data_IF_277699625218
#
_entry.id   IF_277699625218
#
_cell.length_a   1.000
_cell.length_b   1.000
_cell.length_c   1.000
_cell.angle_alpha   90.00
_cell.angle_beta   90.00
_cell.angle_gamma   90.00
#
_symmetry.space_group_name_H-M   'P 1'
#
loop_
_entity.id
_entity.type
_entity.pdbx_description
1 polymer ?
#
# COMPACT_ATOMS: atom_id res chain seq x y z
N UNK A 1 11.58 -31.51 13.73
CA UNK A 1 10.26 -30.30 13.18
C UNK A 1 10.25 -29.44 14.58
N UNK A 2 11.61 -28.35 14.82
CA UNK A 2 11.48 -27.71 15.77
C UNK A 2 11.04 -26.24 15.74
N UNK A 3 9.45 -26.26 15.36
CA UNK A 3 9.46 -24.75 15.80
C UNK A 3 9.22 -24.17 17.25
N UNK A 4 9.62 -25.13 18.20
CA UNK A 4 9.74 -24.30 19.20
C UNK A 4 10.59 -24.17 19.56
N UNK A 5 12.15 -24.20 19.04
CA UNK A 5 13.41 -23.86 19.38
C UNK A 5 13.68 -22.39 19.77
N UNK A 6 14.45 -21.53 20.70
CA UNK A 6 14.49 -19.64 21.19
C UNK A 6 14.78 -19.66 19.49
N UNK A 7 15.55 -19.68 18.51
CA UNK A 7 15.83 -19.38 17.08
C UNK A 7 14.42 -19.29 16.43
N UNK A 8 13.91 -19.82 15.90
CA UNK A 8 12.73 -20.02 15.70
C UNK A 8 11.56 -19.49 16.41
N UNK A 9 11.57 -19.34 17.48
CA UNK A 9 10.60 -17.88 18.03
C UNK A 9 10.99 -17.19 18.03
N UNK A 10 12.52 -16.55 17.83
CA UNK A 10 13.07 -15.29 18.05
C UNK A 10 12.24 -15.00 16.09
N UNK A 11 12.59 -15.75 15.09
CA UNK A 11 12.43 -15.76 13.88
C UNK A 11 10.99 -15.27 13.78
N UNK A 12 10.24 -16.23 14.53
CA UNK A 12 8.87 -15.90 14.13
C UNK A 12 8.27 -14.12 14.41
N UNK A 13 8.83 -13.76 15.80
CA UNK A 13 8.68 -12.60 16.06
C UNK A 13 9.25 -11.49 15.03
N UNK A 14 10.49 -11.44 14.71
CA UNK A 14 10.85 -10.90 13.91
C UNK A 14 9.92 -10.87 12.55
N UNK A 15 9.81 -12.08 12.14
CA UNK A 15 8.45 -12.15 11.10
C UNK A 15 7.44 -11.45 11.07
N UNK A 16 6.95 -11.86 12.37
CA UNK A 16 5.72 -11.10 12.73
C UNK A 16 5.48 -9.29 12.91
N UNK A 17 6.69 -9.04 13.22
CA UNK A 17 6.95 -7.74 13.12
C UNK A 17 7.35 -6.99 12.17
N UNK A 18 7.95 -7.44 11.12
CA UNK A 18 8.27 -6.85 9.61
C UNK A 18 7.11 -7.25 8.99
N UNK A 19 6.05 -8.03 9.34
CA UNK A 19 4.75 -8.00 8.66
C UNK A 19 4.15 -6.98 8.86
N UNK A 20 4.09 -7.10 9.91
CA UNK A 20 3.11 -5.89 10.92
C UNK A 20 3.52 -4.96 9.88
N UNK A 21 4.85 -4.14 10.05
CA UNK A 21 4.92 -2.74 9.45
C UNK A 21 4.73 -2.69 7.65
N UNK A 22 5.16 -4.06 7.33
CA UNK A 22 4.84 -4.16 5.98
C UNK A 22 3.49 -4.00 5.82
N UNK A 23 3.12 -4.58 6.12
CA UNK A 23 1.29 -5.13 6.07
C UNK A 23 0.46 -3.31 6.20
N UNK A 24 0.67 -2.69 6.90
CA UNK A 24 0.27 -1.14 7.42
C UNK A 24 0.18 -0.82 5.91
N UNK A 25 0.43 -0.45 4.92
CA UNK A 25 0.16 -0.10 3.82
C UNK A 25 -0.68 -1.04 2.74
N UNK A 26 -0.69 -2.12 3.22
CA UNK A 26 -1.90 -3.17 2.37
C UNK A 26 -2.83 -2.84 2.82
N UNK A 27 -2.68 -2.60 4.29
CA UNK A 27 -4.11 -2.04 5.09
C UNK A 27 -4.63 -1.20 4.84
N UNK A 28 -3.98 0.10 4.32
CA UNK A 28 -3.98 1.32 4.30
C UNK A 28 -5.41 0.98 2.97
N UNK A 29 -4.28 0.54 1.71
CA UNK A 29 -4.68 0.08 0.71
C UNK A 29 -6.30 -0.49 0.35
N UNK A 30 -6.41 -1.14 1.34
CA UNK A 30 -7.67 -2.28 1.47
C UNK A 30 -8.98 -1.40 2.08
N UNK A 31 -8.47 -0.60 2.99
CA UNK A 31 -8.97 0.31 3.47
C UNK A 31 -10.00 1.34 2.89
N UNK A 32 -9.06 1.68 2.11
CA UNK A 32 -9.16 2.80 0.79
C UNK A 32 -10.05 2.75 -0.19
N UNK A 33 -9.30 0.92 -1.24
CA UNK A 33 -10.45 0.63 -1.83
C UNK A 33 -11.64 0.43 -1.64
N UNK A 34 -11.89 -0.34 -0.36
CA UNK A 34 -13.29 -0.82 0.01
C UNK A 34 -14.24 0.20 0.10
N UNK A 35 -13.80 1.77 0.21
CA UNK A 35 -14.87 2.34 0.19
C UNK A 35 -15.72 3.00 -1.08
N UNK A 36 -15.09 2.30 -2.23
CA UNK A 36 -15.73 2.39 -3.48
C UNK A 36 -16.92 1.29 -3.31
N UNK A 37 -17.34 0.66 -2.67
CA UNK A 37 -18.18 -0.22 -2.57
C UNK A 37 -19.65 0.40 -1.80
N UNK A 38 -20.49 -0.25 -2.41
CA UNK A 38 -22.22 0.45 -1.52
C UNK A 38 -21.42 -0.12 0.00
N UNK A 39 -22.18 1.53 0.62
CA UNK A 39 -22.20 1.78 1.91
C UNK A 39 -22.08 0.09 2.58
N UNK A 40 -22.95 -0.49 2.64
CA UNK A 40 -23.55 -1.78 3.08
C UNK A 40 -22.87 -2.96 2.72
N UNK A 41 -21.99 -2.74 1.60
CA UNK A 41 -20.67 -4.16 1.50
C UNK A 41 -19.34 -3.74 2.06
N UNK A 42 -19.10 -2.49 2.73
CA UNK A 42 -17.49 -2.22 2.67
C UNK A 42 -17.47 -3.44 3.63
N UNK A 43 -17.94 -3.46 4.30
CA UNK A 43 -17.48 -4.47 5.43
C UNK A 43 -16.85 -5.41 4.96
N UNK A 44 -17.91 -6.51 4.25
CA UNK A 44 -17.89 -7.85 3.68
C UNK A 44 -16.81 -7.64 2.68
N UNK A 45 -16.58 -6.58 2.00
CA UNK A 45 -15.81 -7.17 0.97
C UNK A 45 -13.94 -6.60 1.45
N UNK A 46 -14.08 -5.57 3.01
CA UNK A 46 -13.01 -5.72 3.29
C UNK A 46 -12.31 -7.25 4.38
N UNK A 47 -13.32 -7.72 4.86
CA UNK A 47 -12.91 -8.87 5.05
C UNK A 47 -12.85 -10.27 4.65
N UNK A 48 -14.07 -10.24 3.08
CA UNK A 48 -13.53 -11.37 2.10
C UNK A 48 -12.18 -11.32 1.56
N UNK A 49 -12.25 -9.94 1.18
CA UNK A 49 -11.00 -9.38 0.49
C UNK A 49 -9.52 -10.03 1.12
N UNK A 50 -9.57 -9.61 2.68
CA UNK A 50 -8.55 -10.20 3.72
C UNK A 50 -8.39 -11.47 3.59
N UNK A 51 -9.41 -12.05 3.80
CA UNK A 51 -9.55 -13.82 3.92
C UNK A 51 -8.84 -14.33 2.32
N UNK A 52 -9.61 -14.02 1.37
CA UNK A 52 -8.78 -14.50 0.18
C UNK A 52 -7.25 -13.98 0.16
N UNK A 53 -7.32 -13.02 0.26
CA UNK A 53 -5.54 -12.30 0.11
C UNK A 53 -4.72 -13.33 0.97
N UNK A 54 -4.79 -13.57 2.43
CA UNK A 54 -4.53 -14.35 3.42
C UNK A 54 -4.17 -15.77 2.49
N UNK A 55 -5.39 -16.29 2.09
CA UNK A 55 -4.74 -17.66 1.37
C UNK A 55 -4.53 -18.01 0.41
N UNK A 56 -4.67 -16.68 -0.74
CA UNK A 56 -3.35 -16.73 -1.69
C UNK A 56 -2.28 -16.47 -1.40
N UNK A 57 -1.93 -15.92 -0.33
CA UNK A 57 -0.30 -15.25 0.15
C UNK A 57 -0.01 -16.91 0.45
N UNK A 58 -0.75 -18.02 0.92
CA UNK A 58 -0.09 -18.99 1.63
C UNK A 58 0.20 -19.78 0.43
N UNK A 59 -0.40 -19.96 -0.45
CA UNK A 59 -0.32 -20.59 -1.76
C UNK A 59 0.80 -20.05 -2.72
N UNK A 60 0.74 -18.82 -2.82
CA UNK A 60 2.02 -18.33 -2.83
C UNK A 60 3.14 -18.28 -2.75
N UNK A 61 3.28 -18.73 -1.41
CA UNK A 61 4.40 -18.83 -0.82
C UNK A 61 4.83 -20.50 -0.51
N UNK A 62 3.59 -21.48 -1.03
CA UNK A 62 4.07 -22.69 -1.62
C UNK A 62 4.58 -22.63 -2.71
N UNK A 63 3.93 -21.49 -3.91
CA UNK A 63 4.47 -21.83 -5.17
C UNK A 63 6.31 -21.40 -4.95
N UNK A 64 6.62 -20.06 -4.34
CA UNK A 64 7.63 -19.78 -4.69
C UNK A 64 8.36 -20.53 -4.16
N UNK A 65 8.78 -20.97 -2.46
CA UNK A 65 9.51 -22.30 -2.06
C UNK A 65 9.73 -23.36 -2.98
N UNK A 66 8.75 -23.73 -4.07
CA UNK A 66 9.18 -24.87 -4.65
C UNK A 66 9.60 -24.66 -5.83
N UNK A 67 9.41 -23.66 -6.55
CA UNK A 67 9.54 -23.29 -7.84
C UNK A 67 10.69 -21.96 -7.86
N UNK A 68 11.29 -21.38 -7.06
CA UNK A 68 12.14 -20.20 -6.99
C UNK A 68 13.42 -20.33 -7.82
N UNK A 69 13.47 -21.19 -8.21
CA UNK A 69 14.82 -20.71 -9.23
C UNK A 69 14.15 -20.67 -10.44
N UNK A 70 12.97 -20.88 -10.97
CA UNK A 70 12.25 -21.00 -12.16
C UNK A 70 11.71 -19.22 -12.37
N UNK A 71 11.54 -18.55 -10.72
CA UNK A 71 10.64 -17.84 -10.39
C UNK A 71 11.81 -16.17 -10.50
N UNK A 72 12.73 -16.63 -10.41
CA UNK A 72 13.93 -15.85 -10.13
C UNK A 72 15.14 -15.96 -11.69
N UNK A 73 14.50 -16.40 -12.42
CA UNK A 73 15.19 -16.52 -14.14
C UNK A 73 14.96 -15.45 -14.61
N UNK A 74 15.85 -15.29 -15.60
CA UNK A 74 15.60 -14.37 -16.42
C UNK A 74 14.64 -14.60 -17.38
N UNK A 75 13.40 -13.47 -17.97
CA UNK A 75 12.10 -14.07 -18.55
C UNK A 75 12.55 -13.47 -19.94
N UNK A 76 13.16 -11.94 -20.06
CA UNK A 76 13.58 -11.21 -21.39
C UNK A 76 14.64 -10.31 -21.03
N UNK A 77 15.42 -10.02 -22.00
CA UNK A 77 16.03 -8.58 -21.90
C UNK A 77 15.98 -7.57 -23.10
N UNK A 78 16.05 -6.67 -22.60
CA UNK A 78 16.00 -5.44 -23.42
C UNK A 78 17.23 -4.76 -23.35
N UNK A 79 17.91 -4.44 -24.57
CA UNK A 79 19.03 -4.20 -24.69
C UNK A 79 18.97 -2.69 -26.11
N UNK A 80 18.83 -1.31 -25.58
CA UNK A 80 18.65 -0.56 -26.59
C UNK A 80 19.88 0.63 -26.35
N UNK A 81 21.06 0.34 -26.87
CA UNK A 81 22.67 0.81 -26.75
C UNK A 81 22.71 2.39 -26.36
N UNK A 82 22.81 2.36 -25.66
CA UNK A 82 23.18 4.26 -24.77
C UNK A 82 21.89 4.80 -24.08
N UNK A 83 20.21 4.25 -24.23
CA UNK A 83 19.25 4.56 -23.67
C UNK A 83 18.90 3.64 -22.51
N UNK A 84 18.65 2.50 -23.11
CA UNK A 84 17.66 1.31 -21.92
C UNK A 84 18.49 0.40 -21.75
N UNK A 85 18.85 -0.17 -20.81
CA UNK A 85 18.90 -1.80 -20.65
C UNK A 85 18.43 -2.62 -19.48
N UNK A 86 17.78 -3.50 -19.86
CA UNK A 86 16.72 -4.37 -18.82
C UNK A 86 16.93 -5.96 -18.81
N UNK A 87 17.37 -6.83 -17.67
CA UNK A 87 16.81 -7.93 -17.63
C UNK A 87 15.57 -8.00 -16.73
N UNK A 88 14.26 -8.26 -17.32
CA UNK A 88 13.08 -8.60 -17.01
C UNK A 88 12.92 -10.27 -15.69
N UNK A 89 12.95 -10.18 -14.78
CA UNK A 89 12.79 -11.40 -13.99
C UNK A 89 11.18 -11.18 -13.77
N UNK A 90 10.51 -12.32 -13.31
CA UNK A 90 9.03 -12.72 -13.33
C UNK A 90 8.43 -11.73 -11.97
N UNK A 91 9.55 -11.32 -11.28
CA UNK A 91 9.34 -10.74 -9.77
C UNK A 91 9.11 -9.64 -10.57
N UNK A 92 10.29 -8.93 -11.48
CA UNK A 92 10.30 -7.50 -11.53
C UNK A 92 9.07 -7.59 -12.04
N UNK A 93 8.81 -7.68 -13.03
CA UNK A 93 7.60 -7.44 -13.99
C UNK A 93 6.52 -7.13 -13.26
N UNK A 94 5.67 -8.37 -12.39
CA UNK A 94 5.10 -7.94 -11.19
C UNK A 94 4.87 -7.08 -10.12
N UNK A 95 6.21 -6.39 -9.48
CA UNK A 95 6.19 -5.34 -8.92
C UNK A 95 6.28 -3.93 -9.78
N UNK A 96 6.75 -3.94 -10.94
CA UNK A 96 6.93 -2.80 -11.89
C UNK A 96 4.92 -2.41 -11.98
N UNK A 97 4.36 -3.97 -12.88
CA UNK A 97 3.23 -3.41 -12.80
C UNK A 97 2.38 -3.51 -11.59
N UNK A 98 2.03 -3.69 -10.67
CA UNK A 98 1.93 -3.25 -9.43
C UNK A 98 1.97 -1.79 -9.19
N UNK A 99 3.46 -1.32 -8.96
CA UNK A 99 3.81 -0.05 -8.80
C UNK A 99 3.49 1.02 -10.08
N UNK A 100 2.92 0.62 -11.12
CA UNK A 100 2.47 1.83 -12.12
C UNK A 100 0.96 1.77 -12.40
N UNK A 101 -0.12 0.46 -11.39
CA UNK A 101 -1.09 0.45 -10.99
C UNK A 101 -1.43 1.42 -10.01
N UNK A 102 -0.98 1.09 -8.93
CA UNK A 102 -1.29 2.15 -7.74
C UNK A 102 -0.87 3.12 -7.96
N UNK A 103 0.23 3.98 -8.58
CA UNK A 103 0.33 4.93 -8.81
C UNK A 103 -0.60 5.81 -9.94
N UNK A 104 -1.25 4.69 -10.98
CA UNK A 104 -2.14 5.45 -11.71
C UNK A 104 -3.56 5.31 -10.92
N UNK A 105 -3.75 4.41 -9.90
CA UNK A 105 -5.14 4.58 -9.48
C UNK A 105 -4.96 5.71 -8.60
N UNK A 106 -3.79 6.11 -7.74
CA UNK A 106 -3.67 7.17 -6.81
C UNK A 106 -3.79 7.93 -7.34
N UNK A 107 -3.11 8.70 -8.26
CA UNK A 107 -3.25 9.66 -9.41
C UNK A 107 -5.00 10.06 -9.42
N UNK A 108 -5.53 9.51 -10.38
CA UNK A 108 -6.73 9.48 -10.65
C UNK A 108 -7.59 9.89 -9.48
N UNK A 109 -7.66 9.02 -8.31
CA UNK A 109 -8.47 9.07 -7.28
C UNK A 109 -8.35 10.87 -6.63
N UNK A 110 -7.03 11.59 -6.83
CA UNK A 110 -6.75 12.52 -6.17
C UNK A 110 -7.35 13.81 -6.82
N UNK A 111 -6.85 12.87 -8.24
CA UNK A 111 -7.63 14.24 -9.27
C UNK A 111 -9.26 14.27 -9.20
N UNK A 112 -9.72 12.79 -9.74
CA UNK A 112 -11.11 12.96 -8.67
C UNK A 112 -11.30 14.12 -7.25
N UNK A 113 -11.06 13.69 -6.46
CA UNK A 113 -11.12 14.40 -5.46
C UNK A 113 -11.10 15.51 -5.30
N UNK A 114 -10.37 16.47 -6.07
CA UNK A 114 -10.20 17.75 -6.42
C UNK A 114 -11.04 18.35 -7.55
N UNK A 115 -11.87 17.55 -8.11
CA UNK A 115 -12.83 17.94 -9.50
C UNK A 115 -13.94 18.18 -8.63
N UNK A 116 -14.08 17.21 -7.46
CA UNK A 116 -15.48 17.25 -6.69
C UNK A 116 -15.59 18.66 -5.78
N UNK A 117 -14.88 19.12 -5.84
CA UNK A 117 -14.37 20.41 -4.75
C UNK A 117 -14.84 21.27 -5.58
N UNK A 118 -15.12 21.22 -7.40
CA UNK A 118 -14.97 22.43 -7.49
C UNK A 118 -16.34 22.16 -8.29
N UNK A 119 -17.08 21.32 -8.67
CA UNK A 119 -18.03 20.96 -9.38
C UNK A 119 -19.61 20.32 -8.74
N UNK A 120 -19.67 20.88 -7.73
CA UNK A 120 -20.79 20.49 -6.72
C UNK A 120 -21.65 19.15 -6.94
N UNK A 121 -21.04 18.08 -6.92
CA UNK A 121 -20.91 16.74 -6.56
C UNK A 121 -21.54 15.85 -7.85
N UNK A 122 -20.90 15.50 -8.25
CA UNK A 122 -20.85 14.08 -9.32
C UNK A 122 -21.04 13.04 -8.17
N UNK A 123 -22.10 12.39 -7.92
CA UNK A 123 -22.49 11.32 -6.99
C UNK A 123 -21.82 10.01 -7.48
N UNK A 124 -20.92 9.27 -7.34
CA UNK A 124 -20.16 8.18 -8.03
C UNK A 124 -21.14 7.31 -7.93
N UNK A 125 -21.51 6.44 -9.00
CA UNK A 125 -21.76 4.87 -9.43
C UNK A 125 -20.63 4.13 -8.41
N UNK A 126 -21.25 3.42 -7.38
CA UNK A 126 -20.55 2.22 -6.34
C UNK A 126 -20.21 1.33 -7.36
N UNK A 127 -18.77 0.88 -7.69
CA UNK A 127 -18.22 -0.24 -8.12
C UNK A 127 -18.84 -1.75 -7.70
N UNK A 128 -19.08 -2.69 -8.39
CA UNK A 128 -19.29 -3.70 -8.14
C UNK A 128 -18.05 -4.39 -6.98
N UNK A 129 -19.00 -5.07 -5.52
CA UNK A 129 -18.20 -5.55 -4.37
C UNK A 129 -16.88 -6.37 -5.07
N UNK A 130 -17.41 -7.73 -6.20
CA UNK A 130 -16.59 -8.44 -6.78
C UNK A 130 -15.34 -7.98 -7.50
N UNK A 131 -15.34 -6.83 -8.27
CA UNK A 131 -14.22 -5.99 -9.02
C UNK A 131 -13.40 -5.33 -8.06
N UNK A 132 -13.82 -5.14 -6.94
CA UNK A 132 -13.56 -4.35 -5.64
C UNK A 132 -12.14 -5.75 -4.57
N UNK A 133 -13.24 -6.51 -4.97
CA UNK A 133 -12.16 -7.73 -4.23
C UNK A 133 -11.15 -8.52 -5.11
N UNK A 134 -11.80 -7.84 -6.34
CA UNK A 134 -10.37 -8.77 -7.06
C UNK A 134 -9.26 -7.90 -7.29
N UNK A 135 -9.68 -6.29 -7.27
CA UNK A 135 -8.44 -5.42 -6.92
C UNK A 135 -7.78 -5.70 -5.62
N UNK A 136 -8.54 -5.97 -4.72
CA UNK A 136 -7.50 -6.17 -3.43
C UNK A 136 -6.93 -7.24 -3.59
N UNK A 137 -7.37 -7.99 -3.75
CA UNK A 137 -6.23 -9.40 -3.62
C UNK A 137 -5.58 -9.31 -5.12
N UNK A 138 -5.50 -8.71 -5.90
CA UNK A 138 -4.25 -8.87 -7.03
C UNK A 138 -3.20 -7.50 -6.54
N UNK A 139 -3.64 -6.67 -6.23
CA UNK A 139 -2.44 -6.04 -5.07
C UNK A 139 -1.95 -6.35 -3.74
N UNK A 140 -2.46 -7.72 -3.21
CA UNK A 140 -1.91 -7.96 -2.20
C UNK A 140 -1.41 -9.34 -2.87
N UNK A 141 -1.36 -10.04 -3.94
CA UNK A 141 -0.49 -10.73 -4.53
C UNK A 141 0.48 -9.96 -4.64
N UNK A 142 0.12 -8.49 -5.21
CA UNK A 142 1.95 -7.73 -5.73
C UNK A 142 2.69 -7.75 -4.37
N UNK A 143 2.16 -7.10 -3.26
CA UNK A 143 2.86 -7.11 -2.33
C UNK A 143 3.05 -8.25 -1.46
N UNK A 144 2.57 -9.67 -1.68
CA UNK A 144 2.83 -10.99 -1.01
C UNK A 144 3.89 -11.13 -1.55
N UNK A 145 4.86 -11.04 -3.22
CA UNK A 145 5.77 -11.55 -4.00
C UNK A 145 7.13 -10.84 -2.67
N UNK A 146 7.31 -9.48 -2.88
CA UNK A 146 8.36 -8.60 -2.13
C UNK A 146 8.73 -9.41 -0.85
N UNK A 147 7.67 -8.89 -0.18
CA UNK A 147 7.43 -9.36 1.37
C UNK A 147 7.90 -11.01 1.93
N UNK A 148 7.30 -11.93 0.81
CA UNK A 148 7.26 -13.25 1.25
C UNK A 148 9.47 -13.82 0.71
N UNK A 149 9.55 -12.72 -0.20
CA UNK A 149 11.02 -13.48 -0.67
C UNK A 149 11.73 -12.37 0.42
N UNK A 150 11.49 -11.22 1.22
CA UNK A 150 12.13 -10.92 1.92
C UNK A 150 12.23 -11.49 3.64
N UNK A 151 11.00 -12.35 3.56
CA UNK A 151 10.70 -13.56 4.74
C UNK A 151 11.60 -14.51 4.61
N UNK A 152 11.60 -15.16 3.53
CA UNK A 152 12.68 -16.32 2.92
C UNK A 152 13.99 -16.08 2.90
N UNK A 153 14.35 -15.05 2.97
CA UNK A 153 16.26 -14.48 2.78
C UNK A 153 16.29 -14.32 5.30
N UNK A 154 15.03 -14.89 5.94
CA UNK A 154 15.25 -14.81 7.13
C UNK A 154 15.10 -16.62 7.32
N UNK A 155 14.32 -17.20 6.95
CA UNK A 155 14.14 -18.95 7.35
C UNK A 155 13.73 -19.16 5.89
N UNK A 156 14.12 -20.80 6.05
CA UNK A 156 13.42 -21.47 4.53
C UNK A 156 12.48 -22.43 5.17
N UNK A 157 11.63 -21.86 6.92
CA UNK A 157 10.91 -22.93 7.15
C UNK A 157 9.25 -22.54 6.82
N UNK A 158 9.07 -22.62 5.37
CA UNK A 158 7.63 -23.25 5.38
C UNK A 158 6.90 -22.52 6.43
N UNK A 159 6.81 -23.42 7.71
CA UNK A 159 5.54 -22.99 8.86
C UNK A 159 5.61 -22.13 9.55
N UNK A 160 7.25 -21.53 10.00
CA UNK A 160 7.32 -20.40 10.44
C UNK A 160 6.41 -18.93 9.47
N UNK A 161 7.23 -18.90 8.35
CA UNK A 161 6.45 -18.22 7.92
C UNK A 161 4.68 -18.20 7.33
N UNK A 162 4.17 -19.59 7.33
CA UNK A 162 2.74 -19.57 6.96
C UNK A 162 2.35 -19.02 8.26
N UNK A 163 2.65 -19.51 9.66
CA UNK A 163 2.15 -18.97 10.68
C UNK A 163 2.50 -17.50 11.00
N UNK A 164 3.46 -16.69 10.79
CA UNK A 164 3.39 -15.37 10.56
C UNK A 164 2.05 -14.48 9.70
N UNK A 165 2.20 -15.33 8.27
CA UNK A 165 1.27 -14.83 7.03
C UNK A 165 -0.17 -14.67 8.18
N UNK A 166 -0.83 -15.83 8.51
CA UNK A 166 -2.16 -16.33 9.41
C UNK A 166 -2.10 -15.47 10.29
N UNK A 167 -1.05 -14.93 11.47
CA UNK A 167 -1.38 -13.90 12.60
C UNK A 167 -1.26 -12.96 12.17
N UNK A 168 -0.74 -12.42 11.13
CA UNK A 168 -0.85 -10.52 10.22
C UNK A 168 -2.19 -10.62 9.53
N UNK A 169 -2.56 -11.46 8.95
CA UNK A 169 -3.68 -11.47 8.40
C UNK A 169 -5.05 -11.76 9.29
N UNK A 170 -5.07 -12.40 10.92
CA UNK A 170 -5.79 -11.87 11.97
C UNK A 170 -5.87 -10.61 12.53
N UNK A 171 -4.70 -10.06 12.09
CA UNK A 171 -4.35 -8.53 13.07
C UNK A 171 -4.83 -7.87 11.80
N UNK A 172 -4.84 -7.57 10.96
CA UNK A 172 -5.44 -6.90 9.61
C UNK A 172 -6.51 -6.97 9.51
N UNK A 173 -7.79 -8.18 9.37
CA UNK A 173 -8.95 -7.80 10.11
C UNK A 173 -9.64 -7.32 11.21
N UNK A 174 -8.73 -7.30 12.41
CA UNK A 174 -9.20 -6.62 13.56
C UNK A 174 -8.83 -5.35 13.64
N UNK A 175 -7.93 -5.40 12.74
CA UNK A 175 -7.52 -2.96 12.16
C UNK A 175 -8.27 -2.26 11.28
N UNK A 176 -8.45 -3.56 9.93
CA UNK A 176 -9.48 -3.20 9.35
C UNK A 176 -10.47 -2.41 8.92
N UNK A 177 -11.35 -2.49 10.24
CA UNK A 177 -12.62 -1.76 10.57
C UNK A 177 -12.28 -0.40 11.21
N UNK A 178 -11.14 -0.68 12.46
CA UNK A 178 -10.96 0.90 12.68
C UNK A 178 -10.30 1.78 11.54
N UNK A 179 -9.10 0.88 11.16
CA UNK A 179 -8.74 2.13 10.07
C UNK A 179 -9.71 2.46 9.39
N UNK A 180 -10.75 1.72 8.09
CA UNK A 180 -11.39 2.28 7.35
C UNK A 180 -12.42 3.75 8.25
N UNK A 181 -12.82 3.04 9.46
CA UNK A 181 -14.04 4.49 10.16
C UNK A 181 -12.91 5.50 10.59
N UNK A 182 -11.65 5.68 10.93
CA UNK A 182 -10.76 6.71 10.65
C UNK A 182 -10.54 7.23 9.93
N UNK A 183 -10.40 7.13 8.64
CA UNK A 183 -9.83 7.51 7.53
C UNK A 183 -11.78 8.18 7.21
N UNK A 184 -12.46 7.77 7.42
CA UNK A 184 -14.07 7.96 6.94
C UNK A 184 -14.61 9.74 8.03
N UNK A 185 -13.84 9.11 9.24
CA UNK A 185 -14.48 10.67 10.02
C UNK A 185 -13.36 11.34 9.58
N UNK A 186 -12.38 11.40 8.66
CA UNK A 186 -11.18 12.26 8.75
C UNK A 186 -10.33 12.45 7.04
N UNK A 187 -11.20 12.97 6.65
CA UNK A 187 -11.26 13.35 5.37
C UNK A 187 -10.04 13.78 4.75
N UNK A 188 -9.47 14.50 5.74
CA UNK A 188 -7.71 14.78 5.41
C UNK A 188 -7.06 13.44 5.60
N UNK A 189 -7.34 12.70 6.03
CA UNK A 189 -6.62 11.35 6.41
C UNK A 189 -6.43 10.66 5.19
N UNK A 190 -8.03 10.61 4.64
CA UNK A 190 -8.31 9.65 3.14
C UNK A 190 -6.89 10.50 2.13
N UNK A 191 -7.54 11.84 2.00
CA UNK A 191 -6.04 12.29 0.94
C UNK A 191 -5.20 12.36 1.20
N UNK A 192 -3.97 12.09 2.58
CA UNK A 192 -2.59 11.42 3.08
C UNK A 192 -2.31 9.97 2.71
N UNK A 193 -3.88 9.55 2.87
CA UNK A 193 -3.53 7.96 2.56
C UNK A 193 -3.31 7.85 0.85
N UNK A 194 -3.89 8.26 -0.02
CA UNK A 194 -4.05 8.43 -0.96
C UNK A 194 -2.42 8.40 -1.68
N UNK A 195 -1.71 10.19 -1.12
CA UNK A 195 -0.22 10.57 -1.29
C UNK A 195 0.55 9.26 -0.75
N UNK A 196 0.52 8.63 0.37
CA UNK A 196 1.15 7.45 0.89
C UNK A 196 1.21 6.25 -0.13
N UNK A 197 0.02 6.08 -0.66
CA UNK A 197 -0.36 5.18 -1.38
C UNK A 197 0.67 5.44 -2.64
N UNK A 198 0.74 6.71 -3.26
CA UNK A 198 1.30 7.27 -4.31
C UNK A 198 3.12 6.92 -4.09
N UNK A 199 3.40 7.07 -3.18
CA UNK A 199 4.66 6.96 -2.78
C UNK A 199 4.94 5.40 -2.40
N UNK A 200 3.96 4.59 -2.18
CA UNK A 200 4.55 3.25 -2.44
C UNK A 200 4.37 2.78 -3.34
N UNK A 201 3.37 2.70 -4.81
CA UNK A 201 3.57 3.01 -6.32
C UNK A 201 5.33 3.06 -6.57
N UNK A 202 5.69 4.74 -6.24
CA UNK A 202 7.11 4.81 -6.40
C UNK A 202 8.30 3.97 -6.33
N UNK A 203 8.02 3.73 -4.60
CA UNK A 203 8.75 2.69 -3.94
C UNK A 203 8.87 1.38 -5.24
N UNK A 204 7.62 0.41 -5.22
CA UNK A 204 7.69 -0.34 -5.95
C UNK A 204 8.32 0.03 -7.39
N UNK A 205 8.22 0.89 -8.11
CA UNK A 205 8.73 1.25 -9.40
C UNK A 205 10.08 1.33 -9.55
N UNK A 206 10.83 1.52 -8.19
CA UNK A 206 11.66 1.60 -7.68
C UNK A 206 12.59 0.37 -8.00
N UNK A 207 11.88 -0.30 -6.93
CA UNK A 207 12.37 -1.57 -6.51
C UNK A 207 12.05 -2.98 -7.91
N UNK A 208 11.34 -2.41 -8.22
CA UNK A 208 10.95 -3.21 -9.55
C UNK A 208 12.16 -2.82 -11.19
N UNK A 209 12.65 -2.30 -10.93
CA UNK A 209 12.89 -0.97 -11.79
C UNK A 209 15.10 -2.07 -11.38
N UNK A 210 14.68 -1.99 -10.53
CA UNK A 210 16.25 -2.17 -9.91
C UNK A 210 16.62 -4.17 -9.96
N UNK A 211 15.18 -4.62 -9.39
CA UNK A 211 15.33 -5.72 -9.90
C UNK A 211 15.21 -5.97 -11.30
N UNK A 212 14.90 -5.90 -12.21
CA UNK A 212 15.41 -5.61 -13.47
C UNK A 212 16.45 -5.18 -13.78
N UNK A 213 17.45 -4.67 -13.21
CA UNK A 213 18.49 -4.24 -13.75
C UNK A 213 18.51 -3.28 -14.65
N UNK A 214 17.45 -2.35 -14.58
CA UNK A 214 17.06 -1.64 -15.43
C UNK A 214 18.00 -0.27 -15.60
N UNK A 215 18.72 0.14 -16.44
CA UNK A 215 19.47 1.71 -16.60
C UNK A 215 19.10 2.47 -17.59
N UNK A 216 18.75 3.94 -17.06
CA UNK A 216 18.75 4.77 -18.69
C UNK A 216 19.60 5.77 -18.75
N UNK A 217 20.19 5.79 -19.88
CA UNK A 217 21.08 6.35 -20.39
C UNK A 217 22.79 6.24 -19.67
N UNK A 218 22.88 4.82 -19.03
CA UNK A 218 23.61 4.41 -17.97
C UNK A 218 23.73 4.61 -16.93
N UNK A 219 22.62 5.40 -16.45
CA UNK A 219 22.70 5.11 -15.04
C UNK A 219 21.41 4.34 -14.65
N UNK A 220 21.33 3.33 -13.70
CA UNK A 220 20.74 2.05 -13.27
C UNK A 220 20.01 2.87 -11.79
N UNK A 221 18.88 1.84 -12.08
CA UNK A 221 17.48 2.20 -10.93
C UNK A 221 18.11 1.91 -9.72
N UNK A 222 18.04 2.53 -8.57
CA UNK A 222 18.50 1.56 -7.45
C UNK A 222 17.18 1.93 -6.53
N UNK A 223 17.17 0.90 -5.50
CA UNK A 223 15.68 1.27 -5.12
C UNK A 223 15.91 1.26 -3.94
N UNK A 224 14.53 2.29 -3.56
CA UNK A 224 13.96 3.14 -2.15
C UNK A 224 14.78 3.02 -1.28
N UNK A 225 15.45 3.49 0.01
CA UNK A 225 15.85 2.85 1.16
C UNK A 225 14.26 2.73 2.10
N UNK A 226 13.98 1.98 2.60
CA UNK A 226 12.76 2.20 3.78
C UNK A 226 12.73 3.11 4.54
N UNK A 227 13.93 3.71 4.95
CA UNK A 227 14.47 4.73 5.73
C UNK A 227 13.94 6.06 5.35
N UNK A 228 13.81 6.58 4.05
CA UNK A 228 13.87 7.33 2.98
C UNK A 228 12.04 7.25 2.77
N UNK A 229 11.62 6.05 2.78
CA UNK A 229 9.92 6.05 2.70
C UNK A 229 9.28 6.84 3.94
N UNK A 230 9.87 5.52 5.04
CA UNK A 230 9.54 5.92 6.59
C UNK A 230 9.41 7.92 6.67
N UNK A 231 10.37 8.26 6.32
CA UNK A 231 11.00 9.86 6.29
C UNK A 231 10.11 10.72 6.11
N UNK A 232 10.04 10.26 4.65
CA UNK A 232 8.89 10.91 3.65
C UNK A 232 7.41 10.98 4.73
N UNK A 233 6.80 10.07 4.55
CA UNK A 233 5.68 9.95 4.97
C UNK A 233 5.88 10.45 6.59
N UNK A 234 6.52 10.21 7.45
CA UNK A 234 6.70 11.25 8.42
C UNK A 234 6.63 12.77 8.17
N UNK A 235 7.52 13.43 7.36
CA UNK A 235 7.19 14.92 6.74
C UNK A 235 5.88 14.84 6.15
N UNK A 236 5.36 14.04 5.55
CA UNK A 236 3.88 14.33 4.89
C UNK A 236 2.61 14.41 5.77
N UNK A 237 2.52 13.62 6.91
CA UNK A 237 1.85 13.23 8.02
C UNK A 237 2.12 14.71 9.27
N UNK A 238 3.07 15.27 9.06
CA UNK A 238 3.87 16.40 10.10
C UNK A 238 3.50 17.70 9.22
N UNK A 239 3.94 17.55 7.85
CA UNK A 239 3.16 18.90 7.05
C UNK A 239 1.68 19.18 7.18
N UNK A 240 1.02 17.96 6.89
CA UNK A 240 -0.61 18.05 7.11
C UNK A 240 -1.23 18.23 8.17
N UNK A 241 -0.52 18.07 9.39
CA UNK A 241 -0.49 18.48 10.67
C UNK A 241 -0.46 19.80 11.23
N UNK A 242 0.71 20.46 10.49
CA UNK A 242 0.58 22.01 10.28
C UNK A 242 -0.10 22.37 9.51
N UNK A 243 -0.46 22.20 8.02
CA UNK A 243 -1.93 22.69 7.42
C UNK A 243 -2.96 22.80 8.00
N UNK A 244 -3.34 21.56 8.34
CA UNK A 244 -4.80 21.72 8.99
C UNK A 244 -4.89 22.40 9.82
N UNK A 245 -3.64 22.37 11.34
CA UNK A 245 -3.48 23.57 12.66
C UNK A 245 -3.67 24.91 12.02
N UNK A 246 -2.91 25.03 10.84
CA UNK A 246 -2.73 26.99 9.91
C UNK A 246 -4.29 27.09 9.45
N UNK A 247 -5.07 26.29 8.67
CA UNK A 247 -6.22 26.20 8.39
C UNK A 247 -7.37 26.72 9.13
N UNK A 248 -7.21 25.39 10.28
CA UNK A 248 -8.49 26.25 11.64
C UNK A 248 -8.38 27.42 11.91
N UNK A 249 -6.79 27.65 12.33
CA UNK A 249 -6.43 29.59 12.62
C UNK A 249 -7.08 30.22 11.80
N UNK A 250 -6.99 30.23 10.83
CA UNK A 250 -7.32 31.29 9.96
C UNK A 250 -9.21 30.80 9.78
N UNK A 251 -9.90 30.11 9.68
CA UNK A 251 -11.46 29.57 9.99
C UNK A 251 -12.00 30.39 11.04
N UNK A 252 -11.17 30.50 12.32
CA UNK A 252 -11.62 31.36 13.72
C UNK A 252 -11.12 32.55 13.69
N UNK A 253 -10.14 33.19 12.70
CA UNK A 253 -9.83 34.38 12.68
C UNK A 253 -11.29 35.06 11.94
N UNK A 254 -11.60 34.35 11.18
CA UNK A 254 -13.08 35.06 9.76
C UNK A 254 -13.96 34.83 10.62
N UNK A 255 -14.05 33.97 11.18
CA UNK A 255 -15.78 34.02 12.26
C UNK A 255 -15.22 35.06 13.36
N UNK A 256 -14.03 35.39 14.32
CA UNK A 256 -14.53 36.73 14.96
C UNK A 256 -14.34 37.45 14.12
N UNK A 257 -14.06 38.17 13.36
CA UNK A 257 -13.83 39.02 12.39
C UNK A 257 -15.52 39.39 11.59
N UNK A 258 -15.73 38.57 11.02
CA UNK A 258 -17.49 38.36 10.71
C UNK A 258 -18.43 38.98 12.21
N UNK A 259 -18.13 38.42 13.49
CA UNK A 259 -18.68 38.59 14.74
C UNK A 259 -18.54 39.93 15.03
N UNK A 260 -17.28 40.52 15.15
CA UNK A 260 -16.91 41.75 15.78
C UNK A 260 -17.97 43.01 14.16
N UNK A 261 -17.58 42.57 12.99
CA UNK A 261 -18.48 43.88 11.67
C UNK A 261 -19.83 43.60 12.11
N UNK A 262 -20.42 42.53 12.64
CA UNK A 262 -21.91 42.10 12.62
C UNK A 262 -22.54 43.03 14.48
N UNK A 263 -21.51 43.16 15.02
CA UNK A 263 -21.83 43.62 16.22
C UNK A 263 -21.82 45.51 16.14
N UNK A 264 -20.75 45.69 15.30
CA UNK A 264 -21.12 46.91 14.84
C UNK A 264 -21.89 47.53 13.87
N UNK A 265 -22.48 46.87 13.41
CA UNK A 265 -23.96 47.36 13.31
C UNK A 265 -25.11 47.49 13.51
N UNK A 266 -25.08 46.74 14.56
CA UNK A 266 -26.14 46.95 15.77
C UNK A 266 -26.39 48.17 16.78
#
# INVERSE_FOLDING_TARGET
MDLFTIENLFTLLMLIALQAVLGFDNLLYISLESKRAPESEQKRVRWLGIGIAVALRIVLLFVLMTLIDYIQGDLFSVNWSGVMEATFTFESVIILFGGVFIMYTAVKEIWHMMALEVDGGVERKPQSAAKIIALIVMMNLVFSFDSILSAMALTDNFWIMAIAIIFSGVAMIWLADTVSTFLERNRMFEVLGLFILLIVGVMLLADGGHKANLSFFGSEITPMSKATFYFVITILVLSDIVQSKYQKNLLKKKQRMAAEAAANKS
#
